data_IF_722417531184
#
_entry.id   IF_722417531184
#
_cell.length_a   1.000
_cell.length_b   1.000
_cell.length_c   1.000
_cell.angle_alpha   90.00
_cell.angle_beta   90.00
_cell.angle_gamma   90.00
#
_symmetry.space_group_name_H-M   'P 1'
#
loop_
_entity.id
_entity.type
_entity.pdbx_description
1 polymer ?
#
# COMPACT_ATOMS: atom_id res chain seq x y z
N UNK A 1 4.94 7.49 16.54
CA UNK A 1 6.04 6.18 15.68
C UNK A 1 5.17 5.84 14.44
N UNK A 2 5.59 5.30 13.20
CA UNK A 2 4.85 5.10 12.55
C UNK A 2 4.11 3.61 12.72
N UNK A 3 2.87 3.30 12.06
CA UNK A 3 2.24 2.26 11.85
C UNK A 3 2.45 0.16 12.04
N UNK A 4 4.06 0.69 10.51
CA UNK A 4 4.67 -0.30 10.53
C UNK A 4 5.29 -0.85 11.04
N UNK A 5 6.29 0.55 11.88
CA UNK A 5 6.78 0.39 12.76
C UNK A 5 6.67 -0.58 14.58
N UNK A 6 5.34 0.46 14.54
CA UNK A 6 4.70 -0.27 15.71
C UNK A 6 4.34 -2.23 15.70
N UNK A 7 3.76 -2.64 14.46
CA UNK A 7 3.87 -3.36 13.98
C UNK A 7 4.84 -4.62 13.87
N UNK A 8 6.19 -3.67 13.14
CA UNK A 8 7.71 -4.56 13.09
C UNK A 8 7.63 -5.13 14.86
N UNK A 9 7.64 -3.87 15.56
CA UNK A 9 8.41 -4.51 17.14
C UNK A 9 7.42 -5.03 18.23
N UNK A 10 6.11 -5.23 17.54
CA UNK A 10 5.04 -5.89 18.32
C UNK A 10 5.51 -7.49 18.69
N UNK A 11 6.02 -7.97 19.75
CA UNK A 11 6.49 -9.58 19.80
C UNK A 11 4.90 -10.38 19.86
N UNK A 12 3.93 -9.82 20.02
CA UNK A 12 2.85 -10.33 20.26
C UNK A 12 2.22 -11.04 19.14
N UNK A 13 2.50 -10.14 17.47
CA UNK A 13 2.51 -10.51 16.59
C UNK A 13 3.21 -11.39 15.55
N UNK A 14 3.50 -12.41 15.20
CA UNK A 14 4.07 -12.90 14.68
C UNK A 14 4.14 -12.98 12.95
N UNK A 15 5.31 -13.07 12.61
CA UNK A 15 5.49 -13.37 11.02
C UNK A 15 4.38 -13.56 9.99
N UNK A 16 3.81 -14.78 10.46
CA UNK A 16 2.97 -15.93 9.60
C UNK A 16 1.69 -15.12 9.69
N UNK A 17 1.37 -14.50 11.18
CA UNK A 17 0.26 -13.23 11.19
C UNK A 17 0.13 -12.39 10.25
N UNK A 18 1.07 -12.04 10.03
CA UNK A 18 1.58 -10.43 8.77
C UNK A 18 1.60 -11.03 7.65
N UNK A 19 1.81 -12.43 7.51
CA UNK A 19 1.56 -12.90 5.79
C UNK A 19 0.48 -12.96 6.06
N UNK A 20 -0.43 -13.91 6.57
CA UNK A 20 -1.75 -14.12 6.47
C UNK A 20 -2.97 -12.89 6.06
N UNK A 21 -2.37 -11.99 6.76
CA UNK A 21 -3.22 -10.71 6.43
C UNK A 21 -3.04 -10.09 5.50
N UNK A 22 -1.69 -10.04 4.77
CA UNK A 22 -1.36 -9.77 3.24
C UNK A 22 -2.03 -10.27 2.11
N UNK A 23 -2.22 -11.64 2.25
CA UNK A 23 -2.50 -12.77 1.57
C UNK A 23 -4.20 -11.92 1.72
N UNK A 24 -5.24 -12.13 2.75
CA UNK A 24 -5.94 -11.86 2.70
C UNK A 24 -6.42 -10.56 2.53
N UNK A 25 -5.88 -9.19 2.63
CA UNK A 25 -5.84 -7.97 1.58
C UNK A 25 -6.21 -8.49 0.19
N UNK A 26 -4.50 -8.75 -0.23
CA UNK A 26 -4.23 -9.10 -1.89
C UNK A 26 -5.72 -9.82 -2.13
N UNK A 27 -6.19 -10.99 -1.21
CA UNK A 27 -7.88 -11.56 -2.13
C UNK A 27 -9.15 -10.65 -1.81
N UNK A 28 -8.95 -9.92 -1.21
CA UNK A 28 -9.71 -8.70 -0.93
C UNK A 28 -10.30 -7.14 -2.00
N UNK A 29 -8.61 -6.91 -2.43
CA UNK A 29 -8.60 -6.28 -3.47
C UNK A 29 -8.84 -7.14 -5.10
N UNK A 30 -8.53 -8.25 -5.03
CA UNK A 30 -8.75 -9.13 -6.24
C UNK A 30 -9.84 -9.51 -6.40
N UNK A 31 -10.75 -9.55 -5.32
CA UNK A 31 -12.26 -9.65 -4.93
C UNK A 31 -13.02 -8.06 -5.72
N UNK A 32 -12.97 -7.50 -4.79
CA UNK A 32 -12.87 -5.83 -5.66
C UNK A 32 -13.24 -6.05 -7.24
N UNK A 33 -11.70 -6.06 -7.75
CA UNK A 33 -11.61 -5.87 -8.99
C UNK A 33 -12.26 -6.90 -10.13
N UNK A 34 -12.58 -7.90 -9.69
CA UNK A 34 -12.80 -9.39 -10.25
C UNK A 34 -14.61 -8.48 -10.49
N UNK A 35 -15.02 -8.61 -9.49
CA UNK A 35 -16.65 -7.57 -9.46
C UNK A 35 -17.04 -6.37 -9.98
N UNK A 36 -16.01 -5.95 -10.61
CA UNK A 36 -16.08 -4.14 -11.06
C UNK A 36 -16.68 -3.43 -10.03
N UNK A 37 -16.32 -3.47 -8.30
CA UNK A 37 -16.30 -2.71 -7.50
C UNK A 37 -15.42 -1.94 -7.40
N UNK A 38 -15.67 -0.67 -6.54
CA UNK A 38 -14.39 0.19 -6.21
C UNK A 38 -13.74 -0.44 -5.68
N UNK A 39 -12.01 0.17 -5.80
CA UNK A 39 -11.06 -0.90 -5.04
C UNK A 39 -11.11 -0.25 -3.72
N UNK A 40 -10.95 -0.85 -2.28
CA UNK A 40 -10.83 -0.59 -0.65
C UNK A 40 -9.96 0.19 -0.27
N UNK A 41 -9.49 1.11 -0.79
CA UNK A 41 -8.81 2.29 -0.57
C UNK A 41 -8.11 1.58 0.82
N UNK A 42 -8.37 1.61 1.84
CA UNK A 42 -8.07 1.23 3.05
C UNK A 42 -7.76 -0.35 3.10
N UNK A 43 -8.27 -1.55 2.44
CA UNK A 43 -7.27 -2.43 2.17
C UNK A 43 -5.79 -2.51 1.43
N UNK A 44 -5.89 -1.28 0.41
CA UNK A 44 -4.60 -1.11 -0.30
C UNK A 44 -3.97 -0.20 0.59
N UNK A 45 -4.17 0.80 1.50
CA UNK A 45 -3.28 0.81 2.74
C UNK A 45 -2.75 0.17 3.66
N UNK A 46 -3.89 -0.70 4.30
CA UNK A 46 -2.98 -1.64 5.23
C UNK A 46 -2.31 -2.62 4.50
N UNK A 47 -2.24 -2.99 3.15
CA UNK A 47 -1.36 -4.13 2.78
C UNK A 47 0.07 -4.03 2.52
N UNK A 48 0.05 -2.46 2.55
CA UNK A 48 1.21 -1.76 2.36
C UNK A 48 2.63 -1.76 3.70
N UNK A 49 1.15 -1.30 4.39
CA UNK A 49 1.80 -1.51 6.05
C UNK A 49 2.28 -2.16 6.50
N UNK A 50 1.27 -3.46 6.77
CA UNK A 50 1.60 -4.96 6.73
C UNK A 50 3.28 -5.61 5.94
N UNK A 51 3.18 -5.13 5.00
CA UNK A 51 4.65 -4.86 3.72
C UNK A 51 5.54 -4.82 4.39
N UNK A 52 5.57 -3.58 4.44
CA UNK A 52 6.54 -2.34 5.56
C UNK A 52 6.56 -3.16 6.72
N UNK A 53 6.11 -3.44 7.14
CA UNK A 53 6.29 -4.21 8.81
C UNK A 53 7.34 -5.32 8.37
N UNK A 54 6.84 -6.29 7.83
CA UNK A 54 7.33 -7.29 7.53
C UNK A 54 8.99 -7.36 7.34
N UNK A 55 8.86 -6.75 5.81
CA UNK A 55 10.21 -6.09 5.46
C UNK A 55 11.39 -5.68 6.60
N UNK A 56 10.52 -4.67 7.55
CA UNK A 56 11.87 -4.73 9.02
C UNK A 56 11.82 -5.27 9.74
N UNK A 57 10.85 -6.72 9.47
CA UNK A 57 11.59 -7.40 10.25
C UNK A 57 12.69 -8.72 9.86
N UNK A 58 12.07 -8.73 8.51
CA UNK A 58 13.09 -9.65 7.63
C UNK A 58 14.70 -9.23 7.33
N UNK A 59 14.36 -7.58 7.34
CA UNK A 59 15.62 -7.01 6.72
C UNK A 59 15.96 -6.79 5.33
N UNK A 60 14.94 -7.44 4.53
CA UNK A 60 14.75 -7.58 3.09
C UNK A 60 14.79 -6.19 3.07
N UNK A 61 15.30 -5.25 2.04
CA UNK A 61 15.44 -4.10 1.13
C UNK A 61 14.21 -4.12 0.60
N UNK A 62 13.50 -2.89 0.30
CA UNK A 62 12.52 -2.48 0.02
C UNK A 62 12.15 -2.25 -1.59
N UNK A 63 13.52 -2.97 -2.36
CA UNK A 63 13.77 -3.21 -3.88
C UNK A 63 13.37 -4.95 -3.82
N UNK A 64 13.42 -5.97 -3.01
CA UNK A 64 13.09 -7.18 -3.30
C UNK A 64 11.88 -7.57 -2.92
N UNK A 65 10.76 -6.76 -2.59
CA UNK A 65 9.59 -7.22 -2.13
C UNK A 65 8.40 -6.24 -3.71
N UNK A 66 9.27 -5.58 -4.07
CA UNK A 66 8.96 -4.75 -5.74
C UNK A 66 9.45 -5.59 -7.02
N UNK A 67 9.56 -6.48 -6.92
CA UNK A 67 10.14 -7.52 -7.75
C UNK A 67 9.05 -8.90 -7.64
N UNK A 68 8.19 -9.23 -6.78
CA UNK A 68 7.65 -10.23 -6.59
C UNK A 68 6.17 -10.01 -7.36
N UNK A 69 6.04 -8.32 -7.61
CA UNK A 69 4.64 -7.73 -8.14
C UNK A 69 4.74 -7.91 -9.59
N UNK A 70 6.09 -8.24 -10.37
CA UNK A 70 6.09 -8.70 -11.88
C UNK A 70 4.96 -9.94 -11.89
N UNK A 71 4.09 -10.25 -12.45
CA UNK A 71 3.13 -11.10 -12.85
C UNK A 71 1.57 -10.47 -12.74
N UNK A 72 0.81 -10.31 -13.56
CA UNK A 72 -0.34 -9.62 -13.19
C UNK A 72 -0.40 -8.49 -12.88
N UNK A 73 0.10 -7.68 -13.57
CA UNK A 73 -0.74 -6.17 -14.21
C UNK A 73 -1.45 -6.41 -15.39
N UNK A 74 -2.47 -6.92 -15.20
CA UNK A 74 -3.59 -6.52 -15.80
C UNK A 74 -4.12 -5.17 -15.95
N UNK A 75 -4.01 -3.83 -16.77
CA UNK A 75 -4.32 -2.71 -17.06
C UNK A 75 -5.06 -2.17 -15.66
N UNK A 76 -4.23 -1.35 -14.81
CA UNK A 76 -5.08 -0.50 -14.15
C UNK A 76 -5.60 0.60 -14.75
N UNK A 77 -6.84 1.39 -14.88
CA UNK A 77 -7.09 2.35 -15.59
C UNK A 77 -6.96 3.34 -14.83
N UNK A 78 -6.12 4.03 -15.27
CA UNK A 78 -5.32 5.54 -14.45
C UNK A 78 -6.70 6.40 -14.09
N UNK A 79 -6.32 5.95 -12.52
CA UNK A 79 -7.54 6.91 -11.98
C UNK A 79 -6.77 8.27 -11.86
N UNK A 80 -6.87 9.48 -13.26
CA UNK A 80 -6.55 10.55 -12.85
C UNK A 80 -6.98 11.60 -11.98
N UNK A 81 -6.13 11.34 -11.04
CA UNK A 81 -6.26 12.23 -9.64
C UNK A 81 -5.89 13.79 -10.12
N UNK A 82 -6.82 14.13 -10.60
CA UNK A 82 -6.89 15.92 -11.06
C UNK A 82 -6.36 16.81 -9.48
N UNK A 83 -5.48 16.41 -9.21
CA UNK A 83 -5.08 17.52 -7.97
C UNK A 83 -5.22 18.83 -8.55
N UNK A 84 -6.25 19.72 -7.82
CA UNK A 84 -6.05 21.07 -8.56
C UNK A 84 -4.90 21.76 -8.05
N UNK A 85 -4.05 22.01 -8.19
CA UNK A 85 -2.26 22.75 -8.33
C UNK A 85 -3.17 23.82 -8.21
N UNK A 86 -4.07 24.54 -7.39
CA UNK A 86 -4.15 26.44 -7.57
C UNK A 86 -3.05 26.78 -8.04
N UNK A 87 -3.03 27.88 -8.87
CA UNK A 87 -1.78 28.83 -9.35
C UNK A 87 -1.91 29.73 -8.30
N UNK A 88 -1.54 30.07 -6.75
CA UNK A 88 -1.05 31.24 -6.39
C UNK A 88 -0.37 32.34 -7.01
N UNK A 89 -0.86 33.09 -7.85
CA UNK A 89 -0.10 34.13 -8.06
C UNK A 89 0.18 35.31 -7.30
N UNK A 90 0.98 34.84 -6.02
CA UNK A 90 1.77 36.08 -5.23
C UNK A 90 2.38 37.14 -6.45
N UNK A 91 1.62 38.17 -6.82
CA UNK A 91 2.30 39.54 -7.16
C UNK A 91 1.94 40.64 -6.36
N UNK A 92 2.61 41.32 -5.63
CA UNK A 92 2.40 42.13 -4.73
C UNK A 92 4.01 42.86 -5.14
N UNK A 93 3.44 44.40 -5.72
CA UNK A 93 4.69 45.46 -5.07
C UNK A 93 4.32 46.39 -5.57
N UNK A 94 3.49 47.32 -5.59
CA UNK A 94 3.16 48.90 -6.07
C UNK A 94 4.23 49.27 -4.86
#
# INVERSE_FOLDING_TARGET
>A
MPAEHALARNPNIRDEELKAAIDYLCAKIRRAAHKGQPLPFNAYRSKLIFEKALNIRTGEPEWASASSEKRDFVEQPMLQCEIFYGHFDGNSAD
#
